data_IF_172093087912
#
_entry.id   IF_172093087912
#
_cell.length_a   1.000
_cell.length_b   1.000
_cell.length_c   1.000
_cell.angle_alpha   90.00
_cell.angle_beta   90.00
_cell.angle_gamma   90.00
#
_symmetry.space_group_name_H-M   'P 1'
#
loop_
_entity.id
_entity.type
_entity.pdbx_description
1 polymer ?
#
# COMPACT_ATOMS: atom_id res chain seq x y z
N UNK A 1 -3.60 -26.37 50.94
CA UNK A 1 -4.63 -26.76 50.12
C UNK A 1 -5.68 -27.27 50.97
N UNK A 2 -5.79 -26.54 52.33
CA UNK A 2 -6.09 -27.92 53.38
C UNK A 2 -7.73 -27.60 53.32
N UNK A 3 -8.59 -25.97 53.05
CA UNK A 3 -9.64 -25.78 53.86
C UNK A 3 -10.89 -26.21 52.41
N UNK A 4 -10.55 -26.87 51.43
CA UNK A 4 -11.51 -27.44 50.63
C UNK A 4 -12.68 -28.59 51.10
N UNK A 5 -13.48 -29.22 50.05
CA UNK A 5 -13.77 -30.44 50.90
C UNK A 5 -13.40 -31.37 49.12
N UNK A 6 -13.64 -33.39 49.73
CA UNK A 6 -13.44 -33.95 48.70
C UNK A 6 -13.12 -33.69 47.45
N UNK A 7 -14.32 -33.02 46.37
CA UNK A 7 -13.70 -32.64 45.57
C UNK A 7 -12.80 -31.65 44.95
N UNK A 8 -12.96 -30.35 45.76
CA UNK A 8 -12.08 -29.46 45.39
C UNK A 8 -10.39 -30.38 46.01
N UNK A 9 -10.42 -30.97 46.92
CA UNK A 9 -9.28 -31.32 46.93
C UNK A 9 -8.35 -31.72 46.27
N UNK A 10 -9.68 -32.93 45.10
CA UNK A 10 -8.89 -34.00 44.27
C UNK A 10 -8.99 -33.41 43.26
N UNK A 11 -9.89 -32.29 42.75
CA UNK A 11 -9.63 -31.06 41.82
C UNK A 11 -8.33 -30.50 41.86
N UNK A 12 -7.57 -29.86 43.03
CA UNK A 12 -6.56 -29.02 43.41
C UNK A 12 -5.40 -29.78 43.35
N UNK A 13 -5.37 -31.57 43.58
CA UNK A 13 -4.39 -32.46 43.04
C UNK A 13 -3.95 -32.34 41.79
N UNK A 14 -5.60 -32.87 41.00
CA UNK A 14 -5.04 -32.65 39.94
C UNK A 14 -3.99 -31.31 38.95
N UNK A 15 -4.89 -30.13 39.73
CA UNK A 15 -4.73 -28.90 38.71
C UNK A 15 -3.02 -28.97 39.20
N UNK A 16 -2.54 -29.10 40.47
CA UNK A 16 -1.24 -29.49 40.72
C UNK A 16 0.01 -29.79 39.71
N UNK A 17 -0.68 -30.94 39.49
CA UNK A 17 0.16 -31.99 38.51
C UNK A 17 0.35 -31.75 37.05
N UNK A 18 -0.84 -30.62 36.57
CA UNK A 18 -1.52 -30.39 35.44
C UNK A 18 -0.49 -29.12 35.36
N UNK A 19 0.13 -28.65 33.44
CA UNK A 19 0.35 -27.79 33.05
C UNK A 19 0.06 -26.52 33.80
N UNK A 20 0.94 -25.47 34.05
CA UNK A 20 0.82 -24.27 34.60
C UNK A 20 -0.24 -23.44 34.31
N UNK A 21 -1.18 -23.42 32.74
CA UNK A 21 -2.17 -22.87 32.09
C UNK A 21 -3.62 -23.87 33.10
N UNK A 22 -3.68 -24.97 33.71
CA UNK A 22 -4.46 -25.70 34.27
C UNK A 22 -4.37 -25.30 35.67
N UNK A 23 -3.51 -25.48 36.28
CA UNK A 23 -3.06 -24.42 37.86
C UNK A 23 -3.72 -23.55 37.75
N UNK A 24 -3.93 -22.26 36.69
CA UNK A 24 -4.22 -21.16 36.53
C UNK A 24 -5.61 -20.85 36.49
N UNK A 25 -6.13 -21.80 35.49
CA UNK A 25 -8.13 -22.20 35.23
C UNK A 25 -8.49 -22.45 36.72
N UNK A 26 -7.56 -23.62 37.39
CA UNK A 26 -8.06 -23.70 38.65
C UNK A 26 -8.07 -22.91 39.85
N UNK A 27 -7.14 -21.70 39.68
CA UNK A 27 -7.07 -20.58 40.75
C UNK A 27 -8.54 -19.48 40.43
N UNK A 28 -8.16 -19.63 39.36
CA UNK A 28 -9.27 -18.58 38.65
C UNK A 28 -11.12 -18.85 38.83
N UNK A 29 -11.03 -19.97 38.38
CA UNK A 29 -12.77 -20.72 38.31
C UNK A 29 -12.23 -22.19 38.70
N UNK A 30 -12.02 -22.58 38.87
CA UNK A 30 -11.66 -24.16 38.88
C UNK A 30 -12.79 -24.21 40.66
N UNK A 31 -11.61 -23.31 41.62
CA UNK A 31 -11.77 -23.75 43.01
C UNK A 31 -13.62 -23.56 43.32
N UNK A 32 -14.11 -22.39 42.63
CA UNK A 32 -14.95 -22.36 43.21
C UNK A 32 -16.60 -23.48 42.83
N UNK A 33 -16.05 -23.63 41.37
CA UNK A 33 -16.83 -24.58 41.06
C UNK A 33 -16.51 -26.35 41.75
N UNK A 34 -15.64 -26.42 41.99
CA UNK A 34 -15.64 -27.29 42.67
C UNK A 34 -15.73 -27.35 44.42
N UNK A 35 -15.70 -25.94 44.77
CA UNK A 35 -16.77 -25.63 46.34
C UNK A 35 -17.95 -25.87 45.80
N UNK A 36 -18.35 -25.32 45.24
CA UNK A 36 -20.33 -25.73 44.87
C UNK A 36 -20.27 -26.96 45.16
N UNK A 37 -19.46 -28.32 44.14
CA UNK A 37 -19.75 -29.48 43.80
C UNK A 37 -19.24 -30.17 45.55
N UNK A 38 -18.81 -29.68 46.28
CA UNK A 38 -18.79 -30.30 47.72
C UNK A 38 -19.89 -29.72 48.42
N UNK A 39 -20.25 -28.93 48.55
CA UNK A 39 -21.36 -27.86 48.91
C UNK A 39 -22.82 -28.86 48.48
N UNK A 40 -23.07 -28.88 47.35
CA UNK A 40 -24.10 -29.86 46.64
C UNK A 40 -24.17 -30.90 47.17
N UNK A 41 -22.78 -31.57 47.53
CA UNK A 41 -22.78 -32.98 47.72
C UNK A 41 -23.18 -33.24 49.85
N UNK A 42 -22.60 -32.00 50.41
CA UNK A 42 -23.21 -31.57 51.76
C UNK A 42 -24.49 -31.64 52.19
N UNK A 43 -24.90 -31.03 51.19
CA UNK A 43 -26.56 -30.89 51.26
C UNK A 43 -27.80 -32.01 50.77
N UNK A 44 -26.79 -32.73 50.09
CA UNK A 44 -27.58 -34.18 49.56
C UNK A 44 -27.37 -34.88 50.85
N UNK A 45 -26.21 -35.22 51.12
CA UNK A 45 -26.41 -36.12 52.59
C UNK A 45 -26.57 -35.52 53.94
N UNK A 46 -26.72 -34.42 54.03
CA UNK A 46 -27.45 -33.80 55.45
C UNK A 46 -29.46 -33.82 55.01
N UNK A 47 -29.56 -33.63 53.54
CA UNK A 47 -31.01 -34.24 53.39
C UNK A 47 -31.56 -35.06 53.57
N UNK A 48 -30.55 -36.48 52.91
CA UNK A 48 -31.08 -38.05 53.52
C UNK A 48 -30.74 -38.25 55.16
N UNK A 49 -29.63 -37.75 55.72
CA UNK A 49 -29.66 -37.79 56.86
C UNK A 49 -30.77 -37.39 58.09
N UNK A 50 -31.39 -36.31 57.08
CA UNK A 50 -33.27 -35.64 57.93
C UNK A 50 -34.06 -36.87 57.36
N UNK A 51 -33.93 -37.00 56.35
CA UNK A 51 -35.14 -38.38 55.92
C UNK A 51 -34.74 -39.49 57.33
N UNK A 52 -33.88 -39.89 57.09
CA UNK A 52 -33.29 -41.04 58.19
C UNK A 52 -34.03 -41.03 59.53
N UNK A 53 -33.41 -39.69 59.85
CA UNK A 53 -34.17 -39.33 61.23
C UNK A 53 -35.64 -38.87 61.57
N UNK A 54 -36.21 -38.50 60.56
CA UNK A 54 -37.92 -38.52 60.22
C UNK A 54 -38.15 -39.85 60.11
N UNK A 55 -37.30 -40.57 59.76
CA UNK A 55 -38.15 -42.11 59.66
C UNK A 55 -37.76 -42.64 61.36
N UNK A 56 -36.49 -42.37 61.88
CA UNK A 56 -36.44 -42.67 63.17
C UNK A 56 -37.72 -41.97 64.01
N UNK A 57 -38.12 -41.05 63.69
CA UNK A 57 -39.40 -40.22 64.53
C UNK A 57 -40.22 -41.14 64.43
N UNK A 58 -40.75 -41.59 63.26
CA UNK A 58 -42.37 -42.29 63.17
C UNK A 58 -42.16 -43.80 63.70
N UNK A 59 -40.87 -43.99 63.28
CA UNK A 59 -40.35 -45.26 64.42
C UNK A 59 -40.77 -45.53 65.40
N UNK A 60 -39.96 -44.65 66.28
CA UNK A 60 -40.12 -44.17 68.10
C UNK A 60 -41.16 -44.24 68.43
N UNK A 61 -41.85 -43.38 67.75
CA UNK A 61 -43.90 -42.84 67.96
C UNK A 61 -44.44 -44.10 68.18
N UNK A 62 -44.04 -45.07 66.90
CA UNK A 62 -45.15 -46.23 66.45
C UNK A 62 -44.65 -46.64 67.88
N UNK A 63 -43.60 -47.37 67.85
CA UNK A 63 -42.91 -48.13 69.56
C UNK A 63 -43.82 -47.38 70.58
N UNK A 64 -43.75 -45.76 70.66
CA UNK A 64 -44.27 -45.19 71.93
C UNK A 64 -45.80 -46.00 72.38
N UNK A 65 -46.62 -45.68 70.80
CA UNK A 65 -48.12 -46.13 70.78
C UNK A 65 -48.27 -47.60 70.84
N UNK A 66 -47.25 -48.47 70.65
CA UNK A 66 -47.69 -50.10 70.96
C UNK A 66 -47.39 -50.19 72.47
N UNK A 67 -46.46 -49.48 72.82
CA UNK A 67 -45.74 -49.63 74.40
C UNK A 67 -47.13 -49.35 75.56
N UNK A 68 -47.61 -48.10 75.44
CA UNK A 68 -48.86 -47.93 75.71
C UNK A 68 -49.95 -48.61 75.30
N UNK A 69 -50.26 -49.05 74.41
CA UNK A 69 -51.32 -50.15 74.26
C UNK A 69 -51.21 -51.24 75.00
N UNK A 70 -50.01 -51.75 74.90
CA UNK A 70 -50.01 -52.78 75.72
C UNK A 70 -49.55 -52.32 77.41
N UNK A 71 -49.64 -51.62 77.86
CA UNK A 71 -49.54 -51.01 79.17
C UNK A 71 -51.01 -51.10 79.62
N UNK A 72 -52.08 -50.87 78.85
CA UNK A 72 -53.37 -50.52 79.07
C UNK A 72 -53.80 -51.97 79.00
N UNK A 73 -53.35 -53.11 78.12
CA UNK A 73 -53.68 -53.95 78.18
C UNK A 73 -53.55 -55.12 79.27
N UNK A 74 -52.15 -54.48 79.72
CA UNK A 74 -51.50 -55.09 80.86
C UNK A 74 -52.72 -54.97 82.27
N UNK A 75 -52.81 -53.55 82.40
CA UNK A 75 -53.63 -52.94 83.11
C UNK A 75 -54.78 -53.82 83.26
N UNK A 76 -55.48 -53.62 82.13
CA UNK A 76 -56.79 -54.62 81.77
C UNK A 76 -57.30 -56.01 82.47
N UNK A 77 -55.55 -56.67 83.07
CA UNK A 77 -55.80 -58.30 83.16
C UNK A 77 -55.38 -58.26 84.44
N UNK A 78 -54.95 -57.16 84.97
CA UNK A 78 -54.12 -57.19 86.48
C UNK A 78 -52.90 -57.32 86.73
N UNK A 79 -52.25 -57.13 85.31
CA UNK A 79 -50.55 -57.02 85.54
C UNK A 79 -49.92 -56.06 85.73
N UNK A 80 -50.04 -55.66 86.82
CA UNK A 80 -49.78 -54.27 87.48
C UNK A 80 -47.74 -53.88 87.10
N UNK A 81 -46.89 -55.11 87.27
CA UNK A 81 -45.84 -55.07 86.75
C UNK A 81 -45.42 -55.16 85.64
N UNK A 82 -46.23 -55.45 84.74
CA UNK A 82 -46.15 -55.51 83.45
C UNK A 82 -46.59 -54.10 82.72
N UNK A 83 -47.62 -53.71 83.29
CA UNK A 83 -47.98 -52.20 82.74
C UNK A 83 -47.06 -51.65 83.25
N UNK A 84 -46.46 -51.11 84.60
CA UNK A 84 -45.24 -49.81 84.60
C UNK A 84 -44.35 -50.50 83.70
N UNK A 85 -43.57 -51.74 83.46
CA UNK A 85 -42.69 -52.10 82.56
C UNK A 85 -42.88 -51.19 81.43
N UNK A 86 -44.17 -51.77 80.52
CA UNK A 86 -44.65 -51.32 79.15
C UNK A 86 -44.64 -49.61 79.18
N UNK A 87 -44.94 -49.11 80.46
CA UNK A 87 -45.18 -47.74 81.24
C UNK A 87 -43.63 -46.98 80.66
N UNK A 88 -42.52 -47.61 81.15
CA UNK A 88 -41.08 -47.07 81.25
C UNK A 88 -41.08 -47.18 79.69
N UNK A 89 -41.34 -48.39 78.69
CA UNK A 89 -40.69 -48.18 77.43
C UNK A 89 -41.44 -47.34 76.26
N UNK A 90 -42.83 -47.24 76.75
CA UNK A 90 -43.19 -46.05 75.83
C UNK A 90 -42.16 -44.45 76.42
N UNK A 91 -42.26 -44.64 77.63
CA UNK A 91 -41.21 -42.87 78.07
C UNK A 91 -40.04 -43.12 77.45
N UNK A 92 -39.48 -44.32 77.14
CA UNK A 92 -37.95 -44.29 76.44
C UNK A 92 -38.50 -44.03 75.17
N UNK A 93 -38.95 -44.46 74.64
CA UNK A 93 -39.51 -44.29 72.73
C UNK A 93 -39.99 -42.83 72.96
N UNK A 94 -40.84 -42.12 73.50
CA UNK A 94 -41.07 -40.91 73.41
C UNK A 94 -39.60 -39.79 73.43
N UNK A 95 -38.94 -40.42 74.79
CA UNK A 95 -37.38 -39.70 74.68
C UNK A 95 -36.81 -39.95 72.89
N UNK A 96 -36.73 -41.05 72.62
CA UNK A 96 -36.01 -41.35 71.18
C UNK A 96 -36.46 -40.53 70.17
N UNK A 97 -37.99 -40.75 70.08
CA UNK A 97 -38.58 -39.38 69.28
C UNK A 97 -38.08 -38.22 69.57
N UNK A 98 -37.60 -37.37 70.22
CA UNK A 98 -37.21 -36.43 70.22
C UNK A 98 -36.30 -36.30 70.26
N UNK A 99 -35.35 -37.32 70.31
CA UNK A 99 -34.07 -37.25 70.06
C UNK A 99 -33.68 -36.91 68.07
N UNK A 100 -34.55 -38.02 67.80
CA UNK A 100 -34.47 -37.70 66.10
C UNK A 100 -35.22 -36.59 65.45
N UNK A 101 -36.54 -36.23 66.83
CA UNK A 101 -36.70 -34.79 66.23
C UNK A 101 -35.63 -33.58 66.35
N UNK A 102 -34.60 -33.63 67.37
CA UNK A 102 -33.70 -32.42 67.60
C UNK A 102 -32.67 -32.65 66.37
N UNK A 103 -32.24 -34.07 66.05
CA UNK A 103 -31.24 -34.37 64.60
C UNK A 103 -31.97 -33.82 63.70
N UNK A 104 -33.22 -34.28 63.51
CA UNK A 104 -33.52 -34.11 61.91
C UNK A 104 -34.01 -32.42 61.73
N UNK A 105 -34.13 -31.56 62.49
CA UNK A 105 -33.80 -30.10 62.79
C UNK A 105 -32.41 -29.93 62.24
N UNK A 106 -31.39 -30.35 63.09
CA UNK A 106 -29.96 -29.99 63.45
C UNK A 106 -29.73 -30.64 61.51
N UNK A 107 -29.63 -31.70 61.10
CA UNK A 107 -29.81 -31.85 59.46
C UNK A 107 -30.37 -30.77 58.76
N UNK A 108 -31.58 -30.85 58.95
CA UNK A 108 -32.16 -29.60 57.55
C UNK A 108 -31.37 -28.78 57.95
N UNK A 109 -31.16 -27.75 58.66
CA UNK A 109 -30.04 -26.44 59.07
C UNK A 109 -28.63 -26.56 58.25
N UNK A 110 -28.24 -27.92 58.26
CA UNK A 110 -27.14 -28.25 57.87
C UNK A 110 -27.33 -27.98 56.22
N UNK A 111 -28.04 -28.71 56.01
CA UNK A 111 -28.46 -28.78 54.08
C UNK A 111 -28.96 -27.08 54.27
N UNK A 112 -29.69 -26.36 54.45
CA UNK A 112 -29.80 -25.12 54.23
C UNK A 112 -28.42 -24.42 54.18
N UNK A 113 -27.59 -24.60 55.17
CA UNK A 113 -26.35 -23.75 54.55
C UNK A 113 -25.76 -24.25 53.73
N UNK A 114 -25.52 -25.07 53.91
CA UNK A 114 -24.66 -26.01 52.28
C UNK A 114 -24.93 -25.58 51.16
N UNK A 115 -26.63 -25.58 50.88
CA UNK A 115 -27.35 -24.96 50.06
C UNK A 115 -26.94 -23.11 49.91
N UNK A 116 -27.19 -22.83 50.63
CA UNK A 116 -26.85 -21.06 50.77
C UNK A 116 -25.49 -20.71 50.39
N UNK A 117 -24.58 -21.81 50.70
CA UNK A 117 -23.09 -21.56 50.30
C UNK A 117 -22.64 -22.06 49.11
N UNK A 118 -23.57 -23.20 48.38
CA UNK A 118 -23.49 -23.40 46.74
C UNK A 118 -24.55 -22.37 46.13
N UNK A 119 -25.20 -21.65 46.50
CA UNK A 119 -26.06 -20.48 45.74
C UNK A 119 -24.77 -19.19 45.37
N UNK A 120 -24.22 -19.33 46.74
CA UNK A 120 -23.01 -18.35 46.72
C UNK A 120 -21.74 -18.46 45.48
N UNK A 121 -21.34 -19.35 45.62
CA UNK A 121 -20.03 -20.18 44.87
C UNK A 121 -20.88 -19.79 43.33
N UNK A 122 -22.35 -19.85 42.98
CA UNK A 122 -23.02 -19.74 41.42
C UNK A 122 -23.35 -18.33 41.28
N UNK A 123 -23.69 -17.73 42.49
CA UNK A 123 -23.42 -16.36 42.17
C UNK A 123 -21.77 -15.66 41.94
N UNK A 124 -21.06 -15.79 42.51
CA UNK A 124 -19.79 -15.33 41.44
C UNK A 124 -19.40 -15.70 40.73
N UNK A 125 -20.02 -17.11 40.22
CA UNK A 125 -19.79 -17.73 39.02
C UNK A 125 -19.90 -16.96 37.65
N UNK A 126 -21.52 -16.37 38.03
CA UNK A 126 -22.62 -15.37 37.07
C UNK A 126 -21.92 -14.03 37.28
N UNK A 127 -21.40 -13.40 38.20
CA UNK A 127 -20.68 -11.97 38.12
C UNK A 127 -19.44 -12.12 37.94
N UNK A 128 -18.52 -13.29 37.35
CA UNK A 128 -17.13 -13.07 36.86
C UNK A 128 -17.55 -13.30 35.51
N UNK A 129 -18.92 -14.32 34.93
CA UNK A 129 -19.04 -14.10 33.90
C UNK A 129 -20.03 -12.98 33.21
N UNK A 130 -20.02 -12.32 33.64
CA UNK A 130 -20.78 -10.70 33.43
C UNK A 130 -19.88 -10.14 33.41
N UNK A 131 -18.87 -9.92 34.34
CA UNK A 131 -17.61 -9.12 34.09
C UNK A 131 -17.19 -9.81 32.84
N UNK A 132 -16.86 -10.66 32.49
CA UNK A 132 -15.71 -10.92 31.07
C UNK A 132 -16.49 -10.55 29.86
N UNK A 133 -17.92 -10.65 29.88
CA UNK A 133 -18.72 -10.13 28.68
C UNK A 133 -17.94 -9.00 28.83
N UNK A 134 -18.10 -7.90 29.56
CA UNK A 134 -18.33 -6.69 29.69
C UNK A 134 -16.58 -5.99 29.01
N UNK A 135 -15.45 -7.01 29.39
CA UNK A 135 -14.53 -7.00 29.01
C UNK A 135 -14.15 -7.27 27.88
N UNK A 136 -15.07 -7.84 27.25
CA UNK A 136 -15.45 -8.47 25.75
C UNK A 136 -15.55 -7.23 24.90
N UNK A 137 -16.70 -6.93 24.87
CA UNK A 137 -17.56 -5.64 24.72
C UNK A 137 -16.18 -4.40 24.29
N UNK A 138 -15.39 -3.94 26.46
CA UNK A 138 -14.76 -3.20 25.82
C UNK A 138 -13.43 -3.57 25.12
N UNK A 139 -12.83 -4.73 24.46
CA UNK A 139 -11.77 -5.25 23.94
C UNK A 139 -12.33 -4.80 22.40
N UNK A 140 -13.14 -5.04 22.29
CA UNK A 140 -14.47 -4.53 20.85
C UNK A 140 -14.44 -2.87 20.66
N UNK A 141 -14.59 -2.72 21.52
CA UNK A 141 -14.33 -1.16 21.32
C UNK A 141 -13.16 -0.25 21.19
N UNK A 142 -12.28 -1.05 22.33
CA UNK A 142 -10.77 -0.66 22.04
C UNK A 142 -10.45 -1.15 20.63
N UNK A 143 -10.60 -2.32 19.71
CA UNK A 143 -10.07 -2.49 18.81
C UNK A 143 -10.78 -1.44 17.75
N UNK A 144 -11.96 -1.25 17.61
CA UNK A 144 -12.50 -0.37 16.74
C UNK A 144 -12.10 0.70 16.49
N UNK A 145 -11.51 1.56 18.12
CA UNK A 145 -10.51 2.61 18.19
C UNK A 145 -9.27 2.89 17.86
N UNK A 146 -8.89 1.73 17.54
CA UNK A 146 -7.52 1.42 17.26
C UNK A 146 -7.39 1.51 15.85
N UNK A 147 -8.14 0.54 14.93
CA UNK A 147 -8.57 0.60 13.36
C UNK A 147 -9.06 2.14 13.02
N UNK A 148 -9.93 2.40 14.15
CA UNK A 148 -10.04 4.16 13.42
C UNK A 148 -8.80 5.12 13.59
N UNK A 149 -7.97 4.83 14.16
CA UNK A 149 -6.56 5.58 14.58
C UNK A 149 -5.92 5.22 13.61
N UNK A 150 -5.88 4.04 13.50
CA UNK A 150 -4.94 3.79 11.97
C UNK A 150 -4.77 4.22 11.04
N UNK A 151 -6.41 4.20 10.98
CA UNK A 151 -7.17 4.51 9.55
C UNK A 151 -6.91 7.00 9.26
N UNK A 152 -6.80 7.13 10.56
CA UNK A 152 -6.50 8.63 10.39
C UNK A 152 -5.12 8.84 10.14
N UNK A 153 -4.15 8.19 10.93
CA UNK A 153 -2.48 7.81 10.62
C UNK A 153 -2.32 7.75 9.32
N UNK A 154 -3.30 6.69 8.17
CA UNK A 154 -2.56 6.71 7.23
C UNK A 154 -3.09 8.03 6.10
N UNK A 155 -4.28 8.10 6.76
CA UNK A 155 -4.79 9.55 6.03
C UNK A 155 -3.43 10.82 6.04
N UNK A 156 -3.45 10.87 7.23
CA UNK A 156 -2.50 11.68 7.49
C UNK A 156 -1.24 11.37 7.02
N UNK A 157 0.20 10.69 6.75
CA UNK A 157 0.60 10.45 5.59
C UNK A 157 0.13 10.39 4.30
N UNK A 158 -0.54 10.16 3.78
CA UNK A 158 -0.84 10.43 2.26
C UNK A 158 -0.95 12.12 2.18
N UNK A 159 -2.17 12.69 3.12
CA UNK A 159 -1.21 14.46 3.20
C UNK A 159 0.20 14.77 3.08
N UNK A 160 0.76 14.52 4.01
CA UNK A 160 2.01 14.40 4.21
C UNK A 160 2.73 14.48 2.53
N UNK A 161 2.38 12.75 2.22
CA UNK A 161 3.22 12.62 0.86
C UNK A 161 2.77 13.47 -0.21
N UNK A 162 1.49 13.91 -0.08
CA UNK A 162 0.94 14.81 -1.69
C UNK A 162 1.47 16.27 -1.47
N UNK A 163 1.72 16.87 -0.11
CA UNK A 163 2.74 17.62 0.39
C UNK A 163 3.67 17.71 -0.31
N UNK A 164 4.41 16.82 0.08
CA UNK A 164 5.70 16.98 -0.10
C UNK A 164 6.30 16.46 -2.30
N UNK A 165 4.75 15.98 -2.26
CA UNK A 165 5.01 16.05 -4.14
C UNK A 165 5.20 17.50 -4.67
N UNK A 166 4.24 18.47 -3.62
CA UNK A 166 3.97 19.57 -4.41
C UNK A 166 4.85 20.48 -4.53
N UNK A 167 5.42 20.12 -2.95
CA UNK A 167 7.04 21.00 -2.96
C UNK A 167 7.86 20.63 -3.88
N UNK A 168 8.07 19.56 -4.25
CA UNK A 168 8.99 19.07 -5.25
C UNK A 168 9.02 19.61 -6.54
N UNK A 169 7.48 19.40 -7.09
CA UNK A 169 6.81 20.13 -8.45
C UNK A 169 7.60 21.89 -8.41
N UNK A 170 7.19 21.96 -7.18
CA UNK A 170 7.28 23.61 -6.92
C UNK A 170 8.68 24.10 -7.30
N UNK A 171 9.61 23.43 -6.36
CA UNK A 171 10.90 23.48 -6.43
C UNK A 171 11.66 23.22 -7.47
N UNK A 172 11.42 22.67 -8.42
CA UNK A 172 11.59 21.94 -10.02
C UNK A 172 11.30 23.03 -10.94
N UNK A 173 10.17 23.57 -10.68
CA UNK A 173 9.73 24.87 -11.66
C UNK A 173 10.18 26.26 -11.50
N UNK A 174 10.49 26.52 -9.87
CA UNK A 174 11.65 27.40 -9.53
C UNK A 174 12.66 27.48 -9.80
N UNK A 175 13.82 26.39 -10.17
CA UNK A 175 14.63 26.03 -11.20
C UNK A 175 14.64 26.14 -12.36
N UNK A 176 13.59 25.88 -13.42
CA UNK A 176 13.77 26.28 -14.23
C UNK A 176 12.98 27.87 -14.60
N UNK A 177 12.42 28.34 -13.90
CA UNK A 177 12.48 29.66 -14.12
C UNK A 177 13.71 30.79 -13.59
N UNK A 178 14.93 30.43 -12.93
CA UNK A 178 16.04 30.78 -12.28
C UNK A 178 16.55 30.70 -13.32
N UNK A 179 17.05 29.37 -14.47
CA UNK A 179 17.41 29.23 -15.79
C UNK A 179 17.34 30.33 -16.57
N UNK A 180 15.46 30.18 -16.85
CA UNK A 180 14.95 31.43 -17.66
C UNK A 180 15.31 32.78 -17.41
N UNK A 181 15.58 32.97 -16.34
CA UNK A 181 15.94 34.42 -15.88
C UNK A 181 17.35 34.45 -16.07
N UNK A 182 18.19 33.57 -15.58
CA UNK A 182 19.69 33.58 -16.23
C UNK A 182 19.74 34.08 -17.77
N UNK A 183 19.06 33.15 -18.92
CA UNK A 183 19.08 33.36 -20.60
C UNK A 183 18.92 34.78 -20.22
N UNK A 184 17.78 35.68 -19.99
CA UNK A 184 17.26 36.48 -20.14
C UNK A 184 18.06 37.55 -20.14
N UNK A 185 18.75 37.58 -18.79
CA UNK A 185 19.45 38.77 -18.40
C UNK A 185 20.93 38.37 -19.10
N UNK A 186 21.40 37.12 -19.39
CA UNK A 186 22.57 37.42 -20.38
C UNK A 186 22.24 37.61 -21.85
N UNK A 187 21.13 37.59 -22.55
CA UNK A 187 20.53 38.51 -23.76
C UNK A 187 20.20 39.64 -23.85
N UNK A 188 19.69 40.15 -22.45
CA UNK A 188 19.53 41.57 -22.15
C UNK A 188 20.74 42.01 -22.06
N UNK A 189 21.75 41.69 -21.38
CA UNK A 189 23.20 42.40 -21.36
C UNK A 189 24.05 41.97 -22.87
N UNK A 190 24.00 40.96 -23.66
CA UNK A 190 24.28 40.92 -25.01
C UNK A 190 23.63 41.95 -26.14
N UNK A 191 22.66 42.51 -25.29
CA UNK A 191 21.77 43.19 -26.64
C UNK A 191 22.49 44.61 -26.05
N UNK A 192 22.41 45.01 -25.02
CA UNK A 192 22.91 46.25 -24.39
C UNK A 192 24.64 46.39 -24.61
N UNK A 193 25.43 45.38 -24.81
CA UNK A 193 26.97 45.50 -25.48
C UNK A 193 27.07 45.58 -26.92
N UNK A 194 26.01 45.02 -28.02
CA UNK A 194 25.90 44.75 -29.30
C UNK A 194 25.56 46.71 -29.33
N UNK A 195 24.71 47.36 -28.78
CA UNK A 195 24.22 49.26 -28.70
C UNK A 195 25.36 49.86 -28.93
N UNK A 196 26.06 49.27 -27.86
CA UNK A 196 27.50 50.00 -27.12
C UNK A 196 28.25 50.09 -28.14
N UNK A 197 28.50 48.64 -28.95
CA UNK A 197 29.52 48.94 -30.11
C UNK A 197 29.29 49.70 -31.39
N UNK A 198 27.85 49.41 -31.55
CA UNK A 198 27.55 50.37 -32.52
C UNK A 198 27.42 51.60 -32.42
N UNK A 199 27.00 52.28 -31.43
CA UNK A 199 26.69 53.54 -31.17
C UNK A 199 28.54 53.78 -31.36
N UNK A 200 29.79 53.55 -30.56
CA UNK A 200 31.11 53.82 -30.99
C UNK A 200 32.12 53.37 -32.23
N UNK A 201 30.95 52.80 -33.19
CA UNK A 201 31.21 52.06 -34.38
C UNK A 201 30.78 53.66 -35.09
N UNK A 202 29.61 54.43 -35.18
CA UNK A 202 28.92 55.19 -35.56
C UNK A 202 29.74 56.89 -35.68
N UNK A 203 30.31 56.56 -33.79
CA UNK A 203 31.10 57.98 -33.83
C UNK A 203 31.91 57.88 -34.53
N UNK A 204 33.02 56.37 -34.76
CA UNK A 204 34.11 56.29 -35.50
C UNK A 204 34.31 56.86 -36.52
N UNK A 205 33.22 56.08 -37.29
CA UNK A 205 33.02 56.21 -39.11
C UNK A 205 32.55 57.91 -39.15
N UNK A 206 32.06 58.63 -38.21
CA UNK A 206 31.49 60.37 -38.39
C UNK A 206 33.13 60.93 -38.04
N UNK A 207 34.29 60.62 -37.12
CA UNK A 207 35.48 60.72 -36.97
C UNK A 207 36.72 60.76 -38.37
N UNK A 208 36.46 59.72 -38.91
CA UNK A 208 37.20 59.09 -40.07
C UNK A 208 36.69 59.85 -41.55
N UNK A 209 35.00 59.79 -41.73
CA UNK A 209 34.49 60.57 -42.22
C UNK A 209 34.81 62.30 -42.60
N UNK A 210 35.07 63.02 -41.22
CA UNK A 210 35.39 64.36 -40.91
C UNK A 210 36.73 64.42 -40.98
N UNK A 211 38.13 63.63 -40.73
CA UNK A 211 39.09 63.57 -40.84
C UNK A 211 39.51 63.34 -42.86
N UNK A 212 38.93 62.73 -43.45
CA UNK A 212 38.94 62.34 -44.79
C UNK A 212 38.67 63.67 -45.75
N UNK A 213 37.69 64.46 -45.12
CA UNK A 213 36.84 65.58 -45.76
C UNK A 213 37.88 66.52 -45.51
N UNK A 214 38.53 66.81 -44.37
CA UNK A 214 39.77 67.70 -43.77
C UNK A 214 40.79 67.80 -44.80
N UNK A 215 41.09 66.17 -44.86
CA UNK A 215 42.78 65.85 -45.59
C UNK A 215 42.17 65.94 -46.87
N UNK A 216 41.19 65.60 -47.67
CA UNK A 216 40.43 65.95 -49.23
C UNK A 216 40.59 67.43 -49.26
N UNK A 217 39.97 68.31 -48.84
CA UNK A 217 40.23 69.49 -48.58
C UNK A 217 41.63 70.07 -48.76
N UNK A 218 42.95 69.96 -47.43
CA UNK A 218 44.28 70.42 -47.52
C UNK A 218 44.55 69.46 -49.12
N UNK A 219 44.36 68.29 -49.49
CA UNK A 219 45.42 67.83 -51.00
C UNK A 219 44.62 68.73 -52.19
N UNK A 220 43.66 69.34 -51.75
CA UNK A 220 43.02 70.58 -52.88
C UNK A 220 43.95 71.85 -52.40
N UNK A 221 44.45 72.11 -51.51
CA UNK A 221 44.92 73.40 -51.05
C UNK A 221 46.56 73.21 -51.04
N UNK A 222 46.94 71.94 -51.12
CA UNK A 222 48.29 71.72 -51.59
C UNK A 222 48.57 71.10 -52.72
N UNK A 223 47.77 70.92 -53.92
CA UNK A 223 48.51 70.77 -55.06
C UNK A 223 48.64 69.48 -55.93
N UNK A 224 48.66 68.30 -54.79
CA UNK A 224 49.29 66.87 -55.12
C UNK A 224 47.66 66.48 -55.45
N UNK A 225 46.88 66.79 -56.40
CA UNK A 225 46.26 66.02 -57.88
C UNK A 225 46.72 65.28 -59.24
N UNK A 226 47.53 64.16 -58.81
CA UNK A 226 48.10 63.12 -59.57
C UNK A 226 47.05 62.68 -60.60
N UNK A 227 46.64 63.39 -61.61
CA UNK A 227 45.93 62.75 -62.62
C UNK A 227 45.75 61.59 -63.01
N UNK A 228 44.76 60.64 -63.13
CA UNK A 228 44.15 59.68 -63.99
C UNK A 228 44.44 59.34 -65.34
N UNK A 229 44.83 58.87 -65.86
CA UNK A 229 44.95 58.48 -67.19
C UNK A 229 44.20 57.52 -67.91
N UNK A 230 44.00 57.31 -69.28
CA UNK A 230 43.28 56.30 -69.68
C UNK A 230 44.46 55.25 -70.16
N UNK A 231 43.80 53.80 -69.32
CA UNK A 231 44.56 52.67 -69.75
C UNK A 231 44.24 51.82 -68.58
N UNK A 232 43.05 51.39 -68.21
CA UNK A 232 43.13 50.17 -67.07
C UNK A 232 42.86 48.87 -67.68
N UNK A 233 43.45 47.64 -67.25
CA UNK A 233 43.22 46.15 -67.73
C UNK A 233 41.59 45.84 -66.43
N UNK A 234 40.72 44.87 -67.17
CA UNK A 234 39.68 44.92 -66.75
C UNK A 234 39.62 43.61 -65.27
N UNK A 235 41.46 43.27 -64.61
CA UNK A 235 41.56 42.61 -63.30
C UNK A 235 42.40 43.15 -62.33
N UNK A 236 42.48 44.60 -62.65
CA UNK A 236 43.12 45.81 -61.48
C UNK A 236 41.84 46.35 -60.55
N UNK A 237 41.71 46.48 -59.03
CA UNK A 237 40.87 46.79 -58.63
C UNK A 237 41.09 48.37 -57.80
N UNK A 238 42.42 48.33 -58.42
CA UNK A 238 42.25 50.07 -58.22
C UNK A 238 41.94 51.44 -59.06
N UNK A 239 41.74 50.79 -60.14
CA UNK A 239 40.70 51.36 -60.96
C UNK A 239 38.93 51.69 -60.86
N UNK A 240 38.78 51.31 -59.41
CA UNK A 240 37.19 51.10 -59.87
C UNK A 240 36.86 52.66 -58.38
N UNK A 241 36.15 53.49 -58.65
CA UNK A 241 35.59 54.63 -57.46
C UNK A 241 34.66 54.15 -57.18
N UNK A 242 33.96 54.38 -55.85
CA UNK A 242 32.45 54.21 -55.58
C UNK A 242 32.41 52.66 -54.63
N UNK A 243 31.09 52.27 -54.24
CA UNK A 243 30.53 51.28 -54.10
C UNK A 243 31.23 49.85 -54.44
N UNK A 244 31.60 50.03 -56.06
CA UNK A 244 32.08 48.74 -56.65
C UNK A 244 33.29 48.44 -56.18
N UNK A 245 34.03 49.70 -55.87
CA UNK A 245 35.49 49.14 -55.08
C UNK A 245 35.44 48.64 -53.68
N UNK A 246 34.25 49.30 -53.16
CA UNK A 246 34.23 48.60 -51.51
C UNK A 246 33.48 47.49 -51.72
N UNK A 247 32.88 46.97 -52.33
CA UNK A 247 32.40 45.72 -52.59
C UNK A 247 33.32 44.54 -53.13
N UNK A 248 34.62 45.03 -53.10
CA UNK A 248 35.88 44.18 -53.81
C UNK A 248 36.60 43.94 -52.59
N UNK A 249 36.85 45.33 -51.87
CA UNK A 249 37.87 45.10 -50.97
C UNK A 249 36.95 44.66 -49.28
N UNK A 250 35.92 44.67 -49.28
CA UNK A 250 34.96 43.92 -48.07
C UNK A 250 34.55 42.60 -47.46
N UNK A 251 34.72 42.10 -49.37
CA UNK A 251 34.38 40.51 -49.15
C UNK A 251 35.48 39.72 -49.80
N UNK A 252 36.60 39.93 -49.57
CA UNK A 252 37.85 39.38 -49.82
C UNK A 252 37.99 37.78 -49.97
N UNK A 253 37.19 37.78 -51.28
CA UNK A 253 37.09 36.15 -51.81
C UNK A 253 38.07 35.45 -52.50
N UNK A 254 38.96 35.53 -51.88
CA UNK A 254 40.09 34.29 -51.99
C UNK A 254 40.27 33.03 -50.28
N UNK A 255 39.19 32.66 -50.82
CA UNK A 255 39.21 30.83 -50.71
C UNK A 255 37.87 30.75 -49.95
N UNK A 256 37.44 29.16 -50.50
CA UNK A 256 36.40 29.02 -50.37
C UNK A 256 34.88 29.18 -50.89
N UNK A 257 35.01 29.30 -52.31
CA UNK A 257 34.34 28.59 -53.26
C UNK A 257 34.86 27.07 -54.08
N UNK A 258 34.40 26.37 -53.10
CA UNK A 258 34.25 24.77 -53.47
C UNK A 258 33.29 24.30 -52.96
N UNK A 259 32.38 24.90 -52.72
CA UNK A 259 30.57 24.36 -51.97
C UNK A 259 29.56 25.16 -52.92
N UNK A 260 29.62 25.62 -53.59
CA UNK A 260 28.79 26.51 -54.97
C UNK A 260 29.01 25.76 -56.49
N UNK A 261 29.39 25.01 -56.55
CA UNK A 261 28.95 24.50 -58.34
C UNK A 261 29.00 22.92 -58.18
N UNK A 262 28.33 21.76 -57.06
CA UNK A 262 27.34 20.87 -56.99
C UNK A 262 26.30 21.16 -56.23
N UNK A 263 25.41 20.60 -56.95
CA UNK A 263 23.94 20.88 -56.27
C UNK A 263 24.10 19.95 -55.63
N UNK A 264 24.75 19.33 -53.87
CA UNK A 264 24.05 18.56 -52.98
C UNK A 264 24.07 18.98 -51.78
N UNK A 265 22.02 19.66 -51.28
CA UNK A 265 21.76 20.32 -50.43
C UNK A 265 21.66 19.79 -49.09
N UNK A 266 22.26 17.94 -49.29
CA UNK A 266 22.52 17.46 -47.97
C UNK A 266 23.46 17.62 -46.92
N UNK A 267 24.30 18.42 -46.85
CA UNK A 267 25.89 18.62 -46.33
C UNK A 267 25.57 19.52 -45.41
N UNK A 268 24.56 20.49 -45.83
CA UNK A 268 24.51 21.98 -44.87
C UNK A 268 22.85 22.19 -44.30
N UNK A 269 22.54 21.12 -44.21
CA UNK A 269 21.28 21.21 -43.40
C UNK A 269 21.36 21.10 -41.84
N UNK A 270 22.70 20.71 -41.52
CA UNK A 270 22.47 21.08 -39.64
C UNK A 270 22.79 22.42 -39.11
N UNK A 271 23.60 23.39 -40.32
CA UNK A 271 23.71 24.51 -39.47
C UNK A 271 23.06 25.65 -39.99
N UNK A 272 21.86 25.65 -40.62
CA UNK A 272 20.20 26.22 -41.39
C UNK A 272 19.30 26.39 -40.30
N UNK A 273 19.41 25.61 -38.85
CA UNK A 273 18.11 25.49 -38.26
C UNK A 273 18.26 26.19 -36.80
N UNK A 274 18.99 26.62 -36.85
CA UNK A 274 20.40 27.87 -35.73
C UNK A 274 19.45 29.55 -36.10
N UNK A 275 19.69 29.75 -37.39
CA UNK A 275 19.88 31.60 -37.65
C UNK A 275 18.71 31.64 -38.54
N UNK A 276 17.41 31.89 -37.72
CA UNK A 276 16.57 33.41 -37.64
C UNK A 276 15.08 32.89 -38.14
N UNK A 277 14.31 33.81 -37.53
CA UNK A 277 12.78 33.80 -37.93
C UNK A 277 12.43 34.87 -38.08
N UNK A 278 10.93 34.12 -38.97
CA UNK A 278 10.21 34.66 -39.53
C UNK A 278 10.26 34.83 -41.61
N UNK A 279 9.99 34.29 -41.91
CA UNK A 279 9.11 34.06 -42.90
C UNK A 279 8.55 32.51 -43.46
N UNK A 280 7.28 31.70 -43.21
CA UNK A 280 6.85 30.71 -43.51
C UNK A 280 5.56 30.87 -43.34
N UNK A 281 4.90 31.43 -43.46
CA UNK A 281 3.39 31.52 -42.79
C UNK A 281 2.63 31.86 -43.96
N UNK A 282 3.08 31.75 -45.17
CA UNK A 282 1.79 31.34 -46.82
C UNK A 282 2.63 30.20 -47.64
N UNK A 283 2.95 28.94 -46.87
CA UNK A 283 3.02 27.44 -47.36
C UNK A 283 2.01 26.67 -46.57
N UNK A 284 0.94 27.30 -45.68
CA UNK A 284 -0.45 26.68 -45.08
C UNK A 284 -1.85 26.52 -45.93
N UNK A 285 -1.88 27.35 -46.61
CA UNK A 285 -3.04 27.40 -47.16
C UNK A 285 -3.38 27.14 -48.46
N UNK A 286 -2.95 25.97 -49.35
CA UNK A 286 -2.78 25.51 -50.12
C UNK A 286 -2.84 24.01 -50.08
N UNK A 287 -2.84 22.95 -48.80
CA UNK A 287 -3.14 21.58 -48.70
C UNK A 287 -4.54 21.30 -47.71
N UNK A 288 -5.34 22.14 -48.06
CA UNK A 288 -6.77 21.42 -48.15
C UNK A 288 -7.40 21.01 -48.84
N UNK A 289 -6.83 20.88 -50.31
CA UNK A 289 -7.67 20.14 -51.14
C UNK A 289 -7.15 19.31 -51.81
N UNK A 290 -6.79 17.71 -51.02
CA UNK A 290 -6.81 16.21 -51.30
C UNK A 290 -6.20 15.65 -50.58
N UNK A 291 -6.86 14.65 -50.31
CA UNK A 291 -6.82 13.35 -49.91
C UNK A 291 -5.71 12.84 -48.39
N UNK A 292 -6.72 12.63 -47.28
CA UNK A 292 -6.55 12.42 -45.98
C UNK A 292 -6.26 11.11 -46.20
N UNK A 293 -5.65 10.14 -47.12
CA UNK A 293 -5.10 9.13 -46.97
C UNK A 293 -4.15 8.94 -46.66
N UNK A 294 -2.96 9.59 -47.40
CA UNK A 294 -1.29 9.70 -47.28
C UNK A 294 -1.06 10.15 -45.98
N UNK A 295 -1.56 11.08 -44.67
CA UNK A 295 -1.93 11.19 -43.59
C UNK A 295 -2.34 10.41 -42.90
N UNK A 296 -3.31 9.32 -43.24
CA UNK A 296 -3.86 8.26 -42.55
C UNK A 296 -2.81 7.29 -42.62
N UNK A 297 -2.30 6.73 -43.63
CA UNK A 297 -1.33 5.47 -44.33
C UNK A 297 -0.09 6.01 -43.72
N UNK A 298 0.44 7.14 -43.54
CA UNK A 298 1.49 7.65 -43.18
C UNK A 298 1.81 7.78 -41.56
N UNK A 299 0.62 8.03 -40.77
CA UNK A 299 0.43 7.50 -39.12
C UNK A 299 -0.42 6.35 -39.27
N UNK A 300 -0.70 5.54 -39.81
CA UNK A 300 -0.78 3.61 -39.64
C UNK A 300 0.36 3.30 -39.88
N UNK A 301 1.64 3.58 -40.75
CA UNK A 301 2.81 2.82 -40.39
C UNK A 301 4.02 3.77 -39.62
N UNK A 302 3.64 4.91 -39.06
CA UNK A 302 4.46 5.20 -37.65
C UNK A 302 3.79 4.65 -36.71
N UNK A 303 2.36 3.46 -36.84
CA UNK A 303 2.19 2.95 -35.61
C UNK A 303 1.91 2.00 -35.70
N UNK A 304 2.39 1.28 -36.63
CA UNK A 304 2.61 -0.26 -36.93
C UNK A 304 3.82 -0.52 -36.59
N UNK A 305 4.36 0.10 -35.14
CA UNK A 305 5.42 -1.01 -34.75
C UNK A 305 4.92 -1.02 -33.61
N UNK A 306 4.64 -2.47 -33.42
CA UNK A 306 3.52 -2.97 -32.38
C UNK A 306 3.83 -2.14 -30.68
N UNK A 307 2.97 -1.78 -29.99
CA UNK A 307 2.82 -1.03 -29.11
C UNK A 307 3.56 -1.98 -28.00
N UNK A 308 4.14 -2.20 -27.26
CA UNK A 308 4.79 -2.66 -26.15
C UNK A 308 4.10 -2.31 -24.73
N UNK A 309 2.74 -2.86 -24.69
CA UNK A 309 2.18 -2.28 -23.42
C UNK A 309 1.41 -3.87 -22.87
N UNK A 310 0.98 -3.20 -21.53
CA UNK A 310 0.09 -4.16 -20.57
C UNK A 310 -0.68 -3.52 -20.41
N UNK A 311 -2.28 -4.50 -19.70
CA UNK A 311 -3.46 -4.33 -19.60
C UNK A 311 -3.42 -3.31 -18.71
N UNK A 312 -4.79 -2.52 -18.58
CA UNK A 312 -5.01 -1.38 -17.24
C UNK A 312 -5.33 -2.83 -15.92
N UNK A 313 -4.68 -1.78 -14.63
CA UNK A 313 -4.68 -3.07 -13.43
C UNK A 313 -3.39 -3.69 -13.56
N UNK A 314 -3.06 -3.67 -14.46
CA UNK A 314 -1.38 -4.21 -14.16
C UNK A 314 -0.63 -3.98 -12.89
N UNK A 315 -0.23 -4.42 -12.13
CA UNK A 315 0.52 -3.94 -10.94
C UNK A 315 2.12 -3.73 -11.14
N UNK A 316 2.06 -2.37 -10.96
CA UNK A 316 4.02 -2.19 -11.06
C UNK A 316 4.15 -1.86 -9.48
N UNK A 317 5.56 -2.36 -9.57
CA UNK A 317 6.18 -1.94 -8.26
C UNK A 317 7.26 -0.56 -7.90
N UNK A 318 6.39 0.08 -6.88
CA UNK A 318 6.91 1.22 -6.49
C UNK A 318 8.47 1.09 -5.93
N UNK A 319 9.08 2.49 -6.11
CA UNK A 319 10.67 2.34 -5.47
C UNK A 319 10.27 2.22 -3.90
N UNK A 320 9.17 2.54 -3.19
CA UNK A 320 8.98 2.31 -2.03
C UNK A 320 8.39 0.94 -1.60
N UNK A 321 8.36 -0.24 -2.89
CA UNK A 321 7.61 -1.51 -3.08
C UNK A 321 6.18 -1.54 -2.47
N UNK A 322 5.63 -0.56 -2.64
CA UNK A 322 4.22 -0.63 -3.12
C UNK A 322 3.72 -0.97 -4.24
N UNK A 323 2.12 -1.25 -4.48
CA UNK A 323 2.19 -1.33 -5.84
C UNK A 323 1.24 -0.66 -6.70
N UNK A 324 1.21 -0.27 -7.67
CA UNK A 324 0.04 1.00 -8.31
C UNK A 324 -0.30 0.46 -9.87
N UNK A 325 -1.78 0.38 -9.95
CA UNK A 325 -1.81 0.05 -10.99
C UNK A 325 -1.23 1.05 -12.37
N UNK A 326 -1.07 0.19 -13.17
CA UNK A 326 -0.53 0.96 -14.69
C UNK A 326 -0.56 2.09 -15.55
N UNK A 327 -1.73 2.55 -15.41
CA UNK A 327 -2.62 3.45 -15.90
C UNK A 327 -2.37 4.27 -14.55
N UNK A 328 -2.20 4.35 -13.72
CA UNK A 328 -2.69 5.35 -12.33
C UNK A 328 -1.09 6.10 -12.49
N UNK A 329 -0.27 5.52 -12.93
CA UNK A 329 1.29 5.86 -12.83
C UNK A 329 1.21 7.15 -13.72
N UNK A 330 2.71 8.01 -12.94
CA UNK A 330 2.61 9.21 -14.14
C UNK A 330 4.46 9.63 -13.85
N UNK A 331 4.95 10.33 -15.03
CA UNK A 331 5.62 11.12 -15.18
C UNK A 331 6.44 11.59 -13.80
N UNK A 332 7.48 11.13 -13.98
CA UNK A 332 8.34 11.79 -12.47
C UNK A 332 8.55 10.96 -11.22
N UNK A 333 7.44 9.82 -11.69
CA UNK A 333 7.18 8.90 -10.36
C UNK A 333 8.55 7.55 -10.52
N UNK A 334 8.87 7.14 -9.61
CA UNK A 334 9.51 5.97 -9.39
C UNK A 334 9.30 4.68 -9.21
N UNK A 335 9.72 3.83 -9.85
CA UNK A 335 9.36 2.12 -10.48
C UNK A 335 10.71 1.56 -9.92
N UNK A 336 10.75 0.33 -9.08
CA UNK A 336 11.47 -0.70 -9.06
C UNK A 336 11.73 -1.02 -10.82
N UNK A 337 13.11 -1.31 -11.27
CA UNK A 337 12.90 -1.44 -12.20
C UNK A 337 14.88 -2.66 -12.16
N UNK A 338 14.78 -3.70 -13.04
CA UNK A 338 16.17 -4.17 -13.00
C UNK A 338 16.90 -4.58 -14.42
N UNK A 339 18.30 -3.59 -13.97
CA UNK A 339 19.09 -3.75 -15.31
C UNK A 339 19.35 -5.15 -15.65
N UNK A 340 19.22 -5.55 -16.80
CA UNK A 340 19.26 -6.63 -17.34
C UNK A 340 20.63 -7.58 -17.16
N UNK A 341 21.49 -6.69 -17.65
CA UNK A 341 22.81 -6.93 -17.93
C UNK A 341 23.52 -7.16 -16.45
N UNK A 342 23.14 -6.32 -15.11
CA UNK A 342 23.69 -5.75 -14.20
C UNK A 342 23.15 -6.78 -13.08
N UNK A 343 22.23 -7.21 -13.28
CA UNK A 343 21.18 -8.09 -12.01
C UNK A 343 20.62 -7.03 -10.97
N UNK A 344 20.91 -5.26 -10.73
CA UNK A 344 21.03 -4.80 -10.26
C UNK A 344 19.33 -4.03 -10.08
N UNK A 345 18.47 -4.07 -9.57
CA UNK A 345 17.35 -3.41 -9.23
C UNK A 345 17.39 -1.94 -7.93
N UNK A 346 16.85 -1.15 -9.10
CA UNK A 346 17.38 0.36 -8.43
C UNK A 346 15.72 1.38 -9.07
N UNK A 347 15.58 1.80 -8.08
CA UNK A 347 14.33 3.12 -8.14
C UNK A 347 15.16 4.25 -9.47
N UNK A 348 13.83 3.83 -10.92
CA UNK A 348 13.76 4.42 -12.02
C UNK A 348 13.00 4.99 -12.05
N UNK A 349 13.31 6.27 -12.26
CA UNK A 349 12.38 7.94 -13.05
C UNK A 349 11.61 7.44 -14.53
N UNK A 350 10.14 7.02 -13.91
CA UNK A 350 8.79 7.23 -15.49
C UNK A 350 9.38 8.17 -15.94
N UNK A 351 10.04 8.67 -17.25
CA UNK A 351 9.46 9.80 -18.05
C UNK A 351 8.72 10.27 -18.86
N UNK A 352 7.68 8.80 -19.14
CA UNK A 352 6.81 9.01 -20.01
C UNK A 352 5.67 8.23 -19.93
N UNK A 353 4.75 8.28 -20.10
CA UNK A 353 3.46 7.11 -20.29
C UNK A 353 3.36 6.73 -21.49
N UNK A 354 3.51 6.03 -22.14
CA UNK A 354 2.82 5.27 -23.35
C UNK A 354 0.99 4.64 -23.71
N UNK A 355 0.08 5.42 -24.09
CA UNK A 355 -0.72 4.63 -23.73
C UNK A 355 -1.62 4.60 -25.42
N UNK A 356 -2.41 3.72 -25.15
CA UNK A 356 -2.80 3.17 -26.49
C UNK A 356 -4.02 2.52 -25.91
N UNK A 357 -5.30 3.01 -26.93
CA UNK A 357 -6.93 2.48 -26.55
C UNK A 357 -7.16 1.47 -27.57
N UNK A 358 -6.51 1.37 -28.41
CA UNK A 358 -7.16 0.40 -29.50
C UNK A 358 -6.24 -0.70 -29.71
N UNK A 359 -5.10 -1.06 -28.81
CA UNK A 359 -4.43 -2.44 -28.79
C UNK A 359 -5.57 -3.71 -29.11
N UNK A 360 -5.54 -4.97 -29.85
CA UNK A 360 -6.35 -5.80 -30.17
C UNK A 360 -5.66 -6.75 -30.23
N UNK A 361 -4.71 -7.07 -29.51
CA UNK A 361 -4.05 -8.45 -29.40
C UNK A 361 -2.96 -8.79 -28.40
N UNK A 362 -3.38 -9.15 -26.84
CA UNK A 362 -2.74 -9.28 -25.69
C UNK A 362 -2.65 -10.81 -25.59
N UNK A 363 -2.23 -11.30 -24.71
CA UNK A 363 -1.60 -12.98 -24.14
C UNK A 363 -1.79 -12.63 -22.78
N UNK A 364 -2.74 -13.44 -22.33
CA UNK A 364 -2.25 -13.55 -20.85
C UNK A 364 -1.35 -14.82 -20.71
N UNK A 365 -0.54 -14.29 -19.93
CA UNK A 365 0.85 -15.41 -18.99
C UNK A 365 0.62 -15.86 -17.81
N UNK A 366 0.53 -17.12 -17.76
CA UNK A 366 0.25 -17.87 -16.15
C UNK A 366 1.78 -18.46 -15.70
N UNK A 367 2.33 -17.63 -15.00
CA UNK A 367 3.54 -17.57 -14.30
C UNK A 367 3.43 -18.56 -12.63
N UNK A 368 4.53 -19.85 -12.75
CA UNK A 368 4.38 -20.16 -11.20
C UNK A 368 5.49 -19.41 -10.75
N UNK A 369 4.77 -18.78 -8.98
CA UNK A 369 5.73 -18.39 -8.44
C UNK A 369 5.78 -19.36 -7.27
N UNK A 370 6.84 -19.06 -6.20
CA UNK A 370 6.63 -19.80 -4.73
C UNK A 370 5.34 -19.48 -4.07
N UNK A 371 5.01 -18.06 -4.36
CA UNK A 371 3.28 -17.75 -3.58
C UNK A 371 2.15 -18.34 -4.45
N UNK A 372 2.77 -19.66 -5.71
CA UNK A 372 1.60 -20.42 -6.70
C UNK A 372 1.38 -19.45 -7.92
N UNK A 373 0.46 -19.90 -8.74
CA UNK A 373 0.84 -19.24 -10.17
C UNK A 373 -0.06 -17.61 -10.04
N UNK A 374 0.66 -17.31 -10.60
CA UNK A 374 0.29 -15.72 -11.12
C UNK A 374 0.37 -14.90 -12.38
N UNK A 375 -1.10 -14.19 -12.84
CA UNK A 375 -1.44 -13.99 -14.15
C UNK A 375 -0.53 -12.48 -14.56
N UNK A 376 -0.13 -12.29 -16.14
CA UNK A 376 0.10 -10.88 -16.64
C UNK A 376 -0.51 -10.87 -17.29
N UNK A 377 -1.05 -10.08 -17.72
CA UNK A 377 -1.49 -9.91 -19.65
C UNK A 377 -0.74 -8.96 -20.35
N UNK A 378 -0.60 -8.59 -21.68
CA UNK A 378 0.39 -8.24 -21.76
C UNK A 378 0.31 -7.86 -23.67
N UNK A 379 0.65 -7.12 -24.29
CA UNK A 379 0.32 -7.01 -25.80
C UNK A 379 1.50 -8.09 -26.39
N UNK A 380 1.18 -8.83 -27.87
CA UNK A 380 2.41 -9.62 -27.89
C UNK A 380 3.46 -9.49 -28.23
N UNK A 381 4.12 -8.57 -28.43
CA UNK A 381 5.37 -8.06 -28.78
C UNK A 381 5.60 -7.91 -27.68
N UNK A 382 5.59 -7.69 -26.40
CA UNK A 382 5.89 -7.24 -25.59
C UNK A 382 7.07 -8.01 -24.98
N UNK A 383 7.87 -7.37 -24.67
CA UNK A 383 9.53 -8.15 -24.39
C UNK A 383 9.50 -8.66 -22.96
N UNK A 384 9.49 -9.32 -22.83
CA UNK A 384 9.99 -9.98 -21.79
C UNK A 384 11.78 -10.51 -21.14
N UNK A 385 11.92 -10.42 -20.15
CA UNK A 385 13.69 -10.95 -20.16
C UNK A 385 13.93 -11.68 -19.66
N UNK A 386 14.45 -12.92 -20.74
CA UNK A 386 15.15 -14.46 -20.48
C UNK A 386 16.47 -14.43 -19.64
N UNK A 387 16.66 -14.61 -18.10
CA UNK A 387 18.03 -14.56 -17.88
C UNK A 387 19.06 -15.61 -18.59
N UNK A 388 18.90 -16.97 -18.68
CA UNK A 388 19.42 -17.73 -19.37
C UNK A 388 19.76 -17.40 -20.79
N UNK A 389 19.10 -17.00 -21.64
CA UNK A 389 19.37 -17.04 -23.27
C UNK A 389 19.91 -15.26 -23.07
N UNK A 390 20.08 -14.72 -21.55
CA UNK A 390 20.65 -13.02 -21.41
C UNK A 390 20.16 -12.12 -22.71
N UNK A 391 18.75 -12.45 -23.17
CA UNK A 391 18.39 -11.96 -24.30
C UNK A 391 16.90 -11.11 -23.72
N UNK A 392 15.98 -10.05 -24.55
CA UNK A 392 14.84 -9.73 -24.58
C UNK A 392 14.03 -10.74 -25.36
N UNK A 393 12.73 -11.29 -25.21
CA UNK A 393 12.10 -12.30 -25.81
C UNK A 393 10.64 -11.70 -26.15
N UNK A 394 10.20 -11.63 -26.87
CA UNK A 394 8.45 -11.04 -27.20
C UNK A 394 7.30 -12.29 -26.53
N UNK A 395 6.58 -11.46 -25.77
CA UNK A 395 5.19 -12.49 -25.38
C UNK A 395 4.49 -13.86 -25.92
N UNK A 396 4.52 -13.42 -27.39
CA UNK A 396 3.99 -14.48 -27.86
C UNK A 396 5.26 -15.34 -28.65
N UNK A 397 6.18 -15.33 -28.22
CA UNK A 397 7.61 -16.57 -28.57
C UNK A 397 8.00 -17.21 -26.80
N UNK A 398 6.88 -16.51 -26.04
CA UNK A 398 7.44 -17.42 -24.53
C UNK A 398 6.51 -18.72 -24.39
N UNK A 399 7.36 -19.74 -24.50
CA UNK A 399 7.23 -21.52 -24.50
C UNK A 399 6.88 -21.99 -23.22
N UNK A 400 5.72 -22.97 -22.80
CA UNK A 400 6.13 -23.29 -21.65
C UNK A 400 7.25 -24.07 -20.69
N UNK A 401 7.94 -23.01 -19.89
CA UNK A 401 8.92 -23.49 -19.12
C UNK A 401 10.28 -22.66 -19.28
N UNK A 402 9.97 -21.19 -19.87
CA UNK A 402 10.72 -20.42 -20.00
C UNK A 402 11.31 -19.85 -18.89
N UNK A 403 12.30 -19.45 -18.64
CA UNK A 403 12.98 -18.93 -17.56
C UNK A 403 12.73 -17.69 -17.43
N UNK A 404 12.24 -16.85 -16.66
CA UNK A 404 11.51 -15.21 -16.30
C UNK A 404 12.29 -14.65 -15.14
N UNK A 405 12.46 -13.51 -14.83
CA UNK A 405 12.94 -13.22 -13.55
C UNK A 405 11.52 -12.03 -12.68
N UNK A 406 11.49 -12.51 -11.74
CA UNK A 406 10.64 -12.24 -10.58
C UNK A 406 11.23 -10.81 -9.82
N UNK A 407 10.08 -10.07 -9.28
CA UNK A 407 10.48 -8.78 -8.72
C UNK A 407 11.80 -9.00 -7.41
N UNK A 408 12.15 -10.40 -6.90
CA UNK A 408 12.77 -10.32 -5.84
C UNK A 408 13.98 -11.47 -6.64
N UNK A 409 14.17 -10.97 -7.82
CA UNK A 409 15.47 -11.27 -8.25
C UNK A 409 15.44 -12.83 -8.15
N UNK A 410 14.49 -14.23 -7.86
CA UNK A 410 14.74 -15.19 -8.20
C UNK A 410 14.24 -15.77 -9.68
N UNK A 411 14.54 -16.73 -10.00
CA UNK A 411 14.41 -17.11 -11.74
C UNK A 411 13.14 -18.25 -11.14
N UNK A 412 11.85 -17.68 -12.08
CA UNK A 412 11.18 -18.45 -12.47
C UNK A 412 10.61 -19.20 -13.57
N UNK A 413 9.98 -20.36 -13.65
CA UNK A 413 9.64 -20.83 -15.13
C UNK A 413 8.29 -20.42 -15.63
N UNK A 414 7.57 -19.65 -16.13
CA UNK A 414 6.74 -20.04 -17.13
C UNK A 414 6.53 -19.37 -18.36
N UNK A 415 5.36 -19.19 -19.47
CA UNK A 415 4.40 -19.42 -18.87
C UNK A 415 3.67 -21.00 -18.96
N UNK A 416 2.79 -21.50 -18.05
CA UNK A 416 2.51 -22.86 -17.75
C UNK A 416 1.74 -23.18 -18.86
N UNK A 417 0.96 -22.74 -19.78
CA UNK A 417 0.27 -22.71 -20.81
C UNK A 417 0.95 -21.87 -22.45
N UNK A 418 0.61 -22.39 -23.67
CA UNK A 418 1.04 -21.15 -24.57
C UNK A 418 -0.24 -20.00 -24.14
N UNK A 419 0.54 -18.55 -24.54
CA UNK A 419 0.22 -17.62 -24.64
C UNK A 419 -1.52 -17.64 -25.32
N UNK A 420 -2.54 -17.24 -24.37
CA UNK A 420 -3.83 -17.67 -24.81
C UNK A 420 -4.36 -15.95 -25.34
N UNK A 421 -4.90 -15.83 -26.28
CA UNK A 421 -5.85 -14.14 -26.39
C UNK A 421 -6.94 -14.24 -25.78
N UNK A 422 -6.79 -13.44 -24.51
CA UNK A 422 -8.45 -13.09 -23.66
C UNK A 422 -9.40 -12.81 -24.48
N UNK A 423 -10.47 -13.38 -23.76
CA UNK A 423 -11.91 -13.12 -24.59
C UNK A 423 -11.62 -11.71 -24.60
N UNK A 424 -12.68 -10.96 -25.12
CA UNK A 424 -12.62 -9.34 -24.92
C UNK A 424 -13.70 -8.50 -23.86
N UNK A 425 -12.28 -7.98 -23.00
CA UNK A 425 -13.11 -7.61 -21.81
C UNK A 425 -14.30 -6.71 -21.99
N UNK A 426 -15.30 -7.01 -21.35
CA UNK A 426 -16.36 -6.33 -20.97
C UNK A 426 -16.26 -5.10 -20.16
N UNK A 427 -15.58 -3.84 -21.11
CA UNK A 427 -15.76 -2.46 -20.47
C UNK A 427 -17.33 -2.27 -19.48
N UNK A 428 -17.17 -2.10 -18.40
CA UNK A 428 -18.13 -1.48 -17.29
C UNK A 428 -18.43 -0.25 -17.65
N UNK A 429 -19.26 0.30 -17.49
CA UNK A 429 -19.55 2.01 -17.53
C UNK A 429 -19.49 2.81 -16.09
N UNK A 430 -18.28 3.86 -15.95
CA UNK A 430 -18.26 4.43 -15.19
C UNK A 430 -19.60 5.09 -14.99
N UNK A 431 -19.61 5.35 -13.55
CA UNK A 431 -20.51 6.41 -12.78
C UNK A 431 -20.10 7.26 -12.53
#
# INVERSE_FOLDING_TARGET
>A
MDGGGPETKAAAKVALESPPHLLHAFIETGQDATARLDQLTATHIAGVKQLIAQAGIAAATAQENAANAAAVAATANDAAEKALEYARQAKESAKQAQEYATQARQYAEQAAQSAAEAARSAQTARNAAAAAATDAEAAESYAASAEASAGWAQDSADDAYRSAAEAYNSATQAGQDADAATIASAKTKARAQTLWIQDRETELLHRIESEEADARKKALETGEIAVWNKECPKTDARCYDGVLGFAFEWYGLKSEVECLDKQNFDACKDLMLVLSPTKKANQLKNATKKGGSAVRDIIRNLFNRGCKCFLAGTQVLMANRATKNIEDIRAGEQVLATNPNTRVTTPRTVTRQIITDDDKHFNELTIDTPEGPRKLTATSEHPFWNPERRRWIPASELTPGTSLITSNQTTVRGPRQPPVQPARPHLQPHR
#
